data_IF_616109551791
#
_entry.id   IF_616109551791
#
_cell.length_a   1.000
_cell.length_b   1.000
_cell.length_c   1.000
_cell.angle_alpha   90.00
_cell.angle_beta   90.00
_cell.angle_gamma   90.00
#
_symmetry.space_group_name_H-M   'P 1'
#
loop_
_entity.id
_entity.type
_entity.pdbx_description
1 polymer ?
#
# COMPACT_ATOMS: atom_id res chain seq x y z
N UNK A 1 65.96 -69.98 -22.20
CA UNK A 1 64.70 -71.00 -22.57
C UNK A 1 63.70 -69.51 -22.71
N UNK A 2 63.05 -69.33 -23.86
CA UNK A 2 62.13 -68.11 -24.08
C UNK A 2 60.84 -68.35 -23.39
N UNK A 3 60.45 -67.34 -22.87
CA UNK A 3 59.00 -66.93 -22.91
C UNK A 3 58.55 -65.06 -22.61
N UNK A 4 58.25 -64.95 -24.19
CA UNK A 4 58.45 -62.96 -24.10
C UNK A 4 56.50 -63.55 -24.17
N UNK A 5 55.77 -62.40 -23.52
CA UNK A 5 54.73 -62.12 -23.50
C UNK A 5 54.34 -60.93 -23.15
N UNK A 6 54.26 -60.31 -24.52
CA UNK A 6 53.54 -58.88 -24.02
C UNK A 6 52.17 -58.47 -24.20
N UNK A 7 51.95 -57.16 -23.19
CA UNK A 7 50.66 -56.43 -23.42
C UNK A 7 49.40 -57.01 -22.02
N UNK A 8 48.78 -55.73 -21.34
CA UNK A 8 49.16 -54.58 -21.66
C UNK A 8 48.83 -53.62 -20.50
N UNK A 9 48.79 -52.48 -20.78
CA UNK A 9 49.34 -51.25 -19.51
C UNK A 9 47.34 -50.84 -19.32
N UNK A 10 47.22 -50.95 -17.96
CA UNK A 10 45.87 -50.24 -16.95
C UNK A 10 46.31 -49.96 -15.71
N UNK A 11 46.70 -49.00 -15.92
CA UNK A 11 47.11 -47.77 -14.74
C UNK A 11 45.21 -47.19 -15.02
N UNK A 12 44.38 -47.28 -13.51
CA UNK A 12 43.58 -46.45 -13.59
C UNK A 12 43.39 -46.36 -12.14
N UNK A 13 44.33 -45.61 -11.19
CA UNK A 13 43.99 -45.55 -9.76
C UNK A 13 42.60 -44.39 -10.22
N UNK A 14 41.53 -44.57 -9.49
CA UNK A 14 40.72 -43.54 -9.25
C UNK A 14 40.09 -43.61 -8.29
N UNK A 15 40.34 -42.87 -7.02
CA UNK A 15 39.80 -43.03 -5.84
C UNK A 15 38.34 -42.81 -5.89
N UNK A 16 37.61 -43.71 -5.11
CA UNK A 16 36.11 -43.32 -4.77
C UNK A 16 35.85 -42.54 -4.31
N UNK A 17 35.76 -41.13 -5.07
CA UNK A 17 35.50 -39.57 -4.55
C UNK A 17 33.84 -39.89 -3.65
N UNK A 18 33.30 -39.84 -2.97
CA UNK A 18 32.38 -39.34 -1.84
C UNK A 18 31.07 -38.31 -3.48
N UNK A 19 30.74 -39.29 -3.94
CA UNK A 19 29.48 -38.91 -4.89
C UNK A 19 27.52 -38.84 -4.09
N UNK A 20 28.40 -37.37 -3.06
CA UNK A 20 27.63 -36.74 -2.50
C UNK A 20 27.04 -35.85 -3.50
N UNK A 21 25.56 -36.29 -3.88
CA UNK A 21 25.36 -35.35 -5.28
C UNK A 21 24.98 -33.85 -4.41
N UNK A 22 25.73 -33.28 -4.22
CA UNK A 22 25.23 -31.56 -3.87
C UNK A 22 24.57 -30.74 -4.61
N UNK A 23 23.45 -31.52 -5.54
CA UNK A 23 22.89 -31.22 -7.28
C UNK A 23 21.87 -30.11 -6.88
N UNK A 24 21.23 -30.44 -5.75
CA UNK A 24 19.54 -29.59 -4.94
C UNK A 24 19.90 -28.31 -4.30
N UNK A 25 21.36 -27.72 -4.24
CA UNK A 25 21.20 -26.65 -3.19
C UNK A 25 21.04 -25.94 -4.53
N UNK A 26 21.53 -25.49 -5.31
CA UNK A 26 21.26 -24.43 -5.86
C UNK A 26 20.51 -24.04 -7.50
N UNK A 27 19.11 -24.16 -7.01
CA UNK A 27 18.03 -24.01 -7.81
C UNK A 27 16.84 -23.19 -7.26
N UNK A 28 16.94 -22.49 -6.68
CA UNK A 28 15.82 -21.37 -6.21
C UNK A 28 16.71 -19.65 -5.95
N UNK A 29 16.33 -19.66 -7.83
CA UNK A 29 16.35 -18.66 -8.19
C UNK A 29 15.21 -17.63 -7.77
N UNK A 30 15.06 -17.23 -6.15
CA UNK A 30 13.90 -16.80 -5.91
C UNK A 30 13.86 -15.18 -6.90
N UNK A 31 12.80 -14.68 -7.57
CA UNK A 31 13.26 -13.69 -8.06
C UNK A 31 13.51 -12.77 -7.26
N UNK A 32 14.73 -12.44 -7.25
CA UNK A 32 15.64 -11.60 -6.78
C UNK A 32 14.82 -9.87 -6.63
N UNK A 33 13.57 -9.72 -6.09
CA UNK A 33 13.72 -8.01 -6.76
C UNK A 33 12.24 -7.86 -6.50
N UNK A 34 11.66 -6.69 -6.30
CA UNK A 34 9.62 -6.95 -6.50
C UNK A 34 8.96 -7.06 -7.23
N UNK A 35 7.87 -7.68 -6.91
CA UNK A 35 7.06 -8.39 -7.87
C UNK A 35 5.95 -6.73 -8.02
N UNK A 36 6.36 -6.06 -9.49
CA UNK A 36 4.96 -5.09 -9.67
C UNK A 36 3.63 -5.92 -9.83
N UNK A 37 3.33 -5.62 -9.14
CA UNK A 37 1.21 -6.11 -9.74
C UNK A 37 0.65 -4.91 -9.99
N UNK A 38 -0.57 -4.90 -10.67
CA UNK A 38 -1.98 -4.05 -11.05
C UNK A 38 -2.94 -4.08 -9.23
N UNK A 39 -2.91 -2.52 -9.32
CA UNK A 39 -3.83 -2.22 -7.97
C UNK A 39 -5.45 -2.92 -8.57
N UNK A 40 -5.65 -4.53 -7.85
CA UNK A 40 -7.34 -4.51 -8.43
C UNK A 40 -8.11 -4.14 -7.56
N UNK A 41 -9.52 -3.61 -8.56
CA UNK A 41 -10.39 -3.39 -8.21
C UNK A 41 -10.93 -3.48 -7.00
N UNK A 42 -10.79 -4.70 -6.40
CA UNK A 42 -11.39 -4.71 -5.00
C UNK A 42 -10.15 -4.63 -3.91
N UNK A 43 -9.32 -4.11 -4.48
CA UNK A 43 -8.45 -3.40 -3.50
C UNK A 43 -9.01 -2.10 -2.97
N UNK A 44 -9.98 -1.79 -2.53
CA UNK A 44 -10.86 -0.75 -2.46
C UNK A 44 -10.34 0.07 -2.34
N UNK A 45 -9.77 -0.04 -1.05
CA UNK A 45 -9.04 1.67 0.07
C UNK A 45 -8.28 1.98 -0.71
N UNK A 46 -7.18 1.63 -2.01
CA UNK A 46 -6.15 2.21 -2.61
C UNK A 46 -6.51 2.07 -4.80
N UNK A 47 -7.73 1.60 -4.98
CA UNK A 47 -7.88 1.58 -6.04
C UNK A 47 -8.34 3.04 -6.50
N UNK A 48 -7.95 3.62 -7.40
CA UNK A 48 -8.03 5.16 -8.07
C UNK A 48 -7.13 6.04 -7.64
N UNK A 49 -6.18 5.57 -7.02
CA UNK A 49 -4.58 6.50 -6.55
C UNK A 49 -4.05 6.63 -8.32
N UNK A 50 -3.54 7.60 -7.76
CA UNK A 50 -2.16 8.65 -8.91
C UNK A 50 -1.07 7.03 -9.79
N UNK A 51 -1.10 6.14 -8.99
CA UNK A 51 -0.51 5.44 -9.36
C UNK A 51 -1.44 3.81 -9.85
N UNK A 52 -1.07 2.99 -10.71
CA UNK A 52 -1.59 1.72 -10.74
C UNK A 52 -1.11 0.36 -10.60
N UNK A 53 0.01 0.43 -10.36
CA UNK A 53 1.00 -0.82 -10.17
C UNK A 53 1.25 -0.41 -8.39
N UNK A 54 1.44 -1.64 -7.63
CA UNK A 54 1.75 -1.61 -6.40
C UNK A 54 2.95 -2.59 -6.42
N UNK A 55 3.57 -2.90 -5.53
CA UNK A 55 4.82 -3.33 -4.92
C UNK A 55 4.38 -4.42 -3.97
N UNK A 56 4.74 -5.78 -4.21
CA UNK A 56 4.39 -7.02 -3.25
C UNK A 56 6.06 -7.84 -2.72
N UNK A 57 6.57 -8.21 -1.82
CA UNK A 57 5.60 -7.92 -0.83
C UNK A 57 5.65 -6.38 -0.60
N UNK A 58 4.45 -5.83 0.20
CA UNK A 58 4.29 -4.87 1.02
C UNK A 58 4.39 -4.52 2.14
N UNK A 59 4.59 -3.41 2.52
CA UNK A 59 5.25 -2.72 3.95
C UNK A 59 4.68 -3.14 5.39
N UNK A 60 3.49 -4.26 4.91
CA UNK A 60 2.95 -4.76 6.05
C UNK A 60 3.17 -6.87 5.51
N UNK A 61 4.14 -6.79 4.97
CA UNK A 61 4.70 -8.06 4.62
C UNK A 61 3.39 -9.13 4.27
N UNK A 62 2.54 -8.47 3.52
CA UNK A 62 1.90 -9.43 2.62
C UNK A 62 2.19 -10.04 1.75
N UNK A 63 2.10 -10.95 1.00
CA UNK A 63 3.29 -11.73 -0.28
C UNK A 63 2.30 -11.82 -1.09
N UNK A 64 0.90 -12.09 -1.11
CA UNK A 64 0.37 -11.76 -1.87
C UNK A 64 -1.33 -10.80 -2.12
N UNK A 65 -1.67 -10.28 -3.43
CA UNK A 65 -2.75 -9.61 -3.25
C UNK A 65 -3.60 -9.82 -2.76
N UNK A 66 -4.03 -11.16 -2.48
CA UNK A 66 -5.64 -11.73 -1.26
C UNK A 66 -5.39 -11.26 0.13
N UNK A 67 -4.45 -11.96 0.61
CA UNK A 67 -4.12 -11.06 1.73
C UNK A 67 -3.75 -9.37 2.18
N UNK A 68 -3.44 -8.51 0.88
CA UNK A 68 -3.47 -7.45 1.41
C UNK A 68 -5.06 -6.62 1.38
N UNK A 69 -5.76 -7.39 0.46
CA UNK A 69 -6.97 -7.16 0.07
C UNK A 69 -7.95 -7.63 1.35
N UNK A 70 -7.75 -8.71 1.94
CA UNK A 70 -8.61 -9.21 2.88
C UNK A 70 -7.79 -7.64 4.37
N UNK A 71 -6.69 -8.21 4.53
CA UNK A 71 -6.62 -7.27 5.65
C UNK A 71 -6.92 -5.62 5.69
N UNK A 72 -6.48 -5.05 4.43
CA UNK A 72 -7.02 -3.36 3.78
C UNK A 72 -8.44 -3.19 4.35
N UNK A 73 -9.26 -4.31 4.50
CA UNK A 73 -10.44 -4.17 4.24
C UNK A 73 -11.50 -3.76 5.40
N UNK A 74 -10.57 -3.82 6.81
CA UNK A 74 -10.63 -3.37 8.01
C UNK A 74 -10.72 -2.12 8.25
N UNK A 75 -9.72 -1.22 7.99
CA UNK A 75 -9.23 0.11 7.06
C UNK A 75 -10.56 0.71 6.46
N UNK A 76 -11.47 0.51 5.62
CA UNK A 76 -12.81 0.99 5.86
C UNK A 76 -13.08 2.26 6.17
N UNK A 77 -13.84 1.65 7.14
CA UNK A 77 -14.43 2.40 8.05
C UNK A 77 -13.07 3.90 8.43
N UNK A 78 -12.09 3.33 8.71
CA UNK A 78 -11.13 4.71 8.97
C UNK A 78 -11.05 5.76 7.91
N UNK A 79 -10.95 5.74 6.99
CA UNK A 79 -11.28 6.11 5.84
C UNK A 79 -12.35 6.62 5.36
N UNK A 80 -14.07 5.94 5.68
CA UNK A 80 -14.98 7.00 5.54
C UNK A 80 -15.29 7.69 7.00
N UNK A 81 -14.25 7.68 7.75
CA UNK A 81 -14.73 8.95 9.05
C UNK A 81 -14.17 10.24 8.38
N UNK A 82 -13.11 10.39 7.54
CA UNK A 82 -12.43 11.65 7.24
C UNK A 82 -11.71 12.25 8.17
N UNK A 83 -11.22 11.41 8.80
CA UNK A 83 -10.54 12.22 9.75
C UNK A 83 -9.12 13.32 9.59
N UNK A 84 -8.58 12.58 8.32
CA UNK A 84 -7.37 13.53 7.61
C UNK A 84 -7.51 13.23 6.46
N UNK A 85 -7.10 14.31 5.25
CA UNK A 85 -7.34 14.71 3.67
C UNK A 85 -6.39 13.06 3.45
N UNK A 86 -4.99 12.88 3.83
CA UNK A 86 -4.25 12.31 3.83
C UNK A 86 -4.49 11.17 4.37
N UNK A 87 -5.27 10.81 5.00
CA UNK A 87 -5.79 9.17 5.20
C UNK A 87 -5.47 8.25 4.38
N UNK A 88 -5.72 8.30 3.20
CA UNK A 88 -5.98 7.29 1.97
C UNK A 88 -4.27 7.76 1.20
N UNK A 89 -3.90 8.08 1.57
CA UNK A 89 -2.58 7.93 1.14
C UNK A 89 -1.41 7.25 1.96
N UNK A 90 -1.83 7.75 3.11
CA UNK A 90 -0.88 7.08 4.49
C UNK A 90 -1.07 5.45 4.18
N UNK A 91 -2.53 5.02 4.01
CA UNK A 91 -2.60 3.77 3.92
C UNK A 91 -2.32 2.45 2.60
N UNK A 92 -2.23 3.56 1.84
CA UNK A 92 -2.01 2.75 0.75
C UNK A 92 -0.36 2.87 0.58
N UNK A 93 0.28 3.56 1.28
CA UNK A 93 1.87 3.91 1.05
C UNK A 93 2.38 2.64 1.59
N UNK A 94 1.40 1.67 2.75
CA UNK A 94 1.62 0.82 3.34
C UNK A 94 1.16 -0.43 2.20
N UNK A 95 -0.41 -0.67 2.21
CA UNK A 95 -0.70 -1.82 1.68
C UNK A 95 -0.61 -1.80 0.39
N UNK A 96 -0.17 -0.62 -0.37
CA UNK A 96 0.00 -1.04 -1.92
C UNK A 96 0.89 0.14 -2.26
N UNK A 97 2.37 -0.25 -2.01
CA UNK A 97 3.37 1.04 -1.86
C UNK A 97 3.42 1.21 -3.33
N UNK A 98 3.90 2.02 -3.91
CA UNK A 98 4.65 2.39 -5.48
C UNK A 98 5.19 1.58 -6.12
N UNK A 99 5.21 0.58 -6.76
CA UNK A 99 6.57 0.09 -7.40
C UNK A 99 7.31 0.93 -8.61
N UNK A 100 8.54 0.36 -8.02
CA UNK A 100 9.38 1.54 -9.00
C UNK A 100 10.25 0.16 -9.83
N UNK A 101 10.16 -0.54 -11.06
CA UNK A 101 11.02 -1.32 -11.63
C UNK A 101 12.25 -1.51 -11.46
N UNK A 102 12.77 -0.49 -11.26
CA UNK A 102 14.78 -0.14 -11.22
C UNK A 102 14.43 0.09 -10.39
N UNK A 103 14.28 -0.26 -8.88
CA UNK A 103 14.44 0.29 -7.76
C UNK A 103 14.06 -1.39 -6.39
N UNK A 104 15.24 -1.69 -5.92
CA UNK A 104 15.05 -2.74 -5.09
C UNK A 104 14.48 -2.18 -3.67
N UNK A 105 14.83 -1.21 -3.28
CA UNK A 105 14.62 -0.35 -1.78
C UNK A 105 12.91 0.11 -2.32
N UNK A 106 12.36 -0.07 -1.11
CA UNK A 106 10.79 0.45 -0.62
C UNK A 106 10.85 1.73 -0.25
N UNK A 107 9.53 2.29 -0.53
CA UNK A 107 9.57 3.87 0.00
C UNK A 107 8.48 4.00 0.79
N UNK A 108 9.13 4.51 2.28
CA UNK A 108 8.20 4.42 2.98
C UNK A 108 7.52 5.99 3.55
N UNK A 109 6.25 6.30 3.91
CA UNK A 109 5.70 7.14 4.59
C UNK A 109 6.81 7.91 5.19
N UNK A 110 7.29 9.06 5.15
CA UNK A 110 7.66 10.22 6.34
C UNK A 110 7.06 10.02 7.54
N UNK A 111 7.70 10.12 9.11
CA UNK A 111 6.98 10.42 10.14
C UNK A 111 6.48 11.38 10.09
N UNK A 112 5.84 12.85 9.69
CA UNK A 112 5.02 13.80 9.51
C UNK A 112 3.92 12.90 9.15
N UNK A 113 3.94 12.64 8.00
CA UNK A 113 2.53 11.93 7.18
C UNK A 113 2.12 11.05 8.49
N UNK A 114 2.36 10.18 8.99
CA UNK A 114 1.93 9.64 10.06
C UNK A 114 1.52 10.32 11.22
N UNK A 115 2.30 10.83 11.65
CA UNK A 115 1.76 11.94 12.80
C UNK A 115 0.57 13.02 13.04
N UNK A 116 0.44 13.68 11.30
CA UNK A 116 -0.69 14.25 10.95
C UNK A 116 -1.66 13.89 10.45
N UNK A 117 -2.06 12.36 10.33
CA UNK A 117 -2.79 11.13 10.21
C UNK A 117 -3.68 10.36 11.34
N UNK A 118 -2.64 10.15 12.27
CA UNK A 118 -2.41 9.84 13.88
C UNK A 118 -3.38 10.81 14.34
N UNK A 119 -2.70 12.27 14.24
CA UNK A 119 -3.24 13.86 15.24
C UNK A 119 -5.03 13.49 14.81
N UNK A 120 -4.68 13.55 13.74
CA UNK A 120 -6.67 13.61 13.00
C UNK A 120 -7.59 12.55 13.29
N UNK A 121 -6.89 11.20 13.53
CA UNK A 121 -7.65 9.84 13.29
C UNK A 121 -7.76 9.18 14.74
N UNK A 122 -6.27 8.93 15.78
CA UNK A 122 -6.41 8.44 16.59
C UNK A 122 -7.68 8.98 17.65
N UNK A 123 -8.17 9.98 17.80
CA UNK A 123 -8.77 10.06 18.98
C UNK A 123 -10.24 10.09 18.52
N UNK A 124 -11.12 9.87 17.64
CA UNK A 124 -11.61 9.45 16.46
C UNK A 124 -12.18 7.99 16.82
N UNK A 125 -10.98 6.91 16.55
CA UNK A 125 -10.76 5.85 16.88
C UNK A 125 -10.72 5.42 18.16
N UNK A 126 -10.34 6.00 19.38
CA UNK A 126 -10.35 5.88 20.58
C UNK A 126 -11.98 5.77 21.19
N UNK A 127 -12.84 6.45 20.75
CA UNK A 127 -14.07 7.06 20.91
C UNK A 127 -15.32 4.94 20.94
N UNK A 128 -14.10 4.81 19.40
CA UNK A 128 -15.03 3.03 19.36
C UNK A 128 -13.90 1.91 20.63
N UNK A 129 -13.13 2.59 20.94
CA UNK A 129 -12.75 1.53 21.68
C UNK A 129 -11.17 1.00 20.90
N UNK A 130 -10.69 1.52 19.47
CA UNK A 130 -9.64 1.11 19.05
C UNK A 130 -8.49 2.09 19.22
N UNK A 131 -7.39 1.81 20.02
CA UNK A 131 -6.12 2.75 20.16
C UNK A 131 -5.41 2.42 18.74
N UNK A 132 -4.71 3.50 18.23
CA UNK A 132 -3.78 3.71 17.40
C UNK A 132 -2.80 2.32 17.26
N UNK A 133 -2.83 1.39 16.43
CA UNK A 133 -2.37 0.13 16.78
C UNK A 133 -0.62 -0.13 16.17
N UNK A 134 -0.12 -0.61 16.93
CA UNK A 134 1.65 -0.56 16.34
C UNK A 134 2.26 -0.91 15.27
N UNK A 135 0.92 -1.71 14.22
CA UNK A 135 1.51 -1.76 12.66
C UNK A 135 1.79 -0.32 12.42
N UNK A 136 1.29 0.94 12.65
CA UNK A 136 0.79 2.06 12.29
C UNK A 136 2.04 3.04 13.02
N UNK A 137 2.75 2.21 14.07
CA UNK A 137 3.44 3.28 15.12
C UNK A 137 4.60 4.23 14.18
N UNK A 138 4.56 5.32 14.50
CA UNK A 138 4.81 6.53 13.54
C UNK A 138 6.63 6.20 13.59
N UNK A 139 7.08 5.52 14.96
CA UNK A 139 8.45 5.57 15.32
C UNK A 139 9.15 4.68 13.99
N UNK A 140 8.27 3.78 13.49
CA UNK A 140 8.77 3.15 12.44
C UNK A 140 8.95 3.59 11.16
N UNK A 141 8.77 4.86 11.13
CA UNK A 141 8.74 5.81 9.78
C UNK A 141 10.16 6.55 9.86
N UNK A 142 10.95 6.74 9.07
CA UNK A 142 11.88 8.10 8.16
C UNK A 142 11.57 9.30 8.97
N UNK A 143 12.30 10.13 9.02
CA UNK A 143 12.19 11.42 9.34
C UNK A 143 12.29 12.33 7.91
N UNK A 144 11.21 13.43 7.92
CA UNK A 144 11.09 13.67 6.45
C UNK A 144 12.63 14.45 5.80
N UNK A 145 12.52 13.42 4.79
CA UNK A 145 13.71 13.55 3.56
C UNK A 145 13.33 13.32 2.28
N UNK A 146 14.40 13.41 1.67
CA UNK A 146 14.01 13.66 -0.31
C UNK A 146 13.77 12.27 -0.12
N UNK A 147 13.65 11.03 0.50
CA UNK A 147 13.02 9.70 -0.14
C UNK A 147 11.95 9.05 0.65
N UNK A 148 10.72 9.50 0.94
CA UNK A 148 9.59 9.17 1.59
C UNK A 148 8.52 9.92 1.51
N UNK A 149 7.50 9.57 1.52
CA UNK A 149 5.97 10.05 1.14
C UNK A 149 5.62 11.24 2.11
N UNK A 150 5.96 12.61 1.72
CA UNK A 150 5.23 13.36 2.48
C UNK A 150 3.69 13.95 2.51
N UNK A 151 3.43 14.54 3.38
CA UNK A 151 1.83 14.98 3.48
C UNK A 151 1.43 15.79 2.02
N UNK A 152 0.49 15.77 1.72
CA UNK A 152 0.05 16.96 0.73
C UNK A 152 0.21 18.34 1.28
N UNK A 153 0.94 19.14 1.00
CA UNK A 153 0.68 20.61 1.32
C UNK A 153 -0.70 21.22 1.18
N UNK A 154 -1.48 21.10 1.94
CA UNK A 154 -2.92 21.64 1.60
C UNK A 154 -2.98 23.38 1.32
N UNK A 155 -2.17 24.31 0.72
CA UNK A 155 -1.70 25.36 0.14
C UNK A 155 -2.21 24.76 -1.13
N UNK A 156 -2.18 23.91 -2.35
CA UNK A 156 -2.70 23.90 -3.31
C UNK A 156 -4.30 23.13 -3.59
N UNK A 157 -4.77 23.22 -2.04
CA UNK A 157 -6.23 22.41 -2.16
C UNK A 157 -7.45 23.38 -1.88
N UNK A 158 -6.71 24.59 -1.48
CA UNK A 158 -7.51 25.51 -1.20
C UNK A 158 -8.40 26.30 -2.79
N UNK A 159 -7.62 26.17 -3.92
CA UNK A 159 -8.49 26.22 -4.95
C UNK A 159 -9.47 25.28 -6.09
N UNK A 160 -9.52 24.24 -5.16
CA UNK A 160 -10.46 23.44 -5.61
C UNK A 160 -11.75 22.61 -4.67
N UNK A 161 -11.76 23.84 -3.79
CA UNK A 161 -12.84 23.01 -2.55
C UNK A 161 -13.72 24.38 -3.73
N UNK A 162 -14.87 23.83 -4.24
CA UNK A 162 -15.71 24.48 -4.77
C UNK A 162 -16.90 23.94 -3.62
N UNK A 163 -17.67 25.54 -3.27
CA UNK A 163 -18.26 25.37 -2.14
C UNK A 163 -19.74 24.48 -2.47
N UNK A 164 -19.81 22.95 -1.89
CA UNK A 164 -21.23 22.29 -1.46
C UNK A 164 -21.97 23.23 -1.58
N UNK A 165 -22.60 23.52 -2.53
CA UNK A 165 -23.87 24.18 -2.82
C UNK A 165 -25.07 23.88 -1.58
N UNK A 166 -25.34 24.49 -0.77
CA UNK A 166 -26.31 24.97 0.38
C UNK A 166 -27.47 24.73 -0.71
N UNK A 167 -27.97 23.59 -0.57
CA UNK A 167 -29.75 23.68 -1.26
C UNK A 167 -30.62 24.34 -0.01
N UNK A 168 -30.45 25.75 -0.37
CA UNK A 168 -31.63 26.60 0.36
C UNK A 168 -32.83 25.91 -0.33
N UNK A 169 -33.37 25.36 0.34
CA UNK A 169 -35.10 24.84 0.54
C UNK A 169 -35.60 26.51 0.31
N UNK A 170 -36.07 27.13 -0.46
CA UNK A 170 -36.63 28.33 -0.53
C UNK A 170 -38.18 28.29 0.45
N UNK A 171 -38.02 28.46 1.47
CA UNK A 171 -39.61 28.67 2.49
C UNK A 171 -40.13 29.84 1.85
N UNK A 172 -40.90 29.61 1.26
CA UNK A 172 -42.23 30.87 0.83
C UNK A 172 -42.23 31.74 1.80
N UNK A 173 -41.80 33.07 1.56
CA UNK A 173 -42.08 34.06 2.71
C UNK A 173 -43.43 34.01 2.61
N UNK A 174 -44.05 34.70 4.00
CA UNK A 174 -45.69 34.76 4.59
C UNK A 174 -46.62 35.86 3.83
N UNK A 175 -45.53 36.70 3.08
CA UNK A 175 -46.53 37.71 2.18
C UNK A 175 -47.26 37.66 0.99
N UNK A 176 -46.61 36.51 0.03
CA UNK A 176 -47.85 36.08 -1.14
C UNK A 176 -49.25 35.57 -0.83
N UNK A 177 -49.75 35.17 0.33
CA UNK A 177 -51.17 35.14 0.83
C UNK A 177 -52.04 36.23 0.52
N UNK A 178 -52.11 37.72 1.01
CA UNK A 178 -53.02 38.52 0.46
C UNK A 178 -53.11 38.75 -0.80
N UNK A 179 -52.62 38.71 -1.95
CA UNK A 179 -53.02 39.20 -3.47
C UNK A 179 -53.96 38.20 -4.15
N UNK A 180 -54.69 37.20 -3.26
CA UNK A 180 -55.14 36.06 -4.00
C UNK A 180 -56.79 35.99 -3.74
N UNK A 181 -57.28 37.08 -2.85
CA UNK A 181 -58.56 37.09 -2.69
C UNK A 181 -59.36 38.69 -3.56
N UNK A 182 -58.84 39.36 -4.45
CA UNK A 182 -59.55 40.16 -5.41
C UNK A 182 -58.92 39.59 -6.55
N UNK A 183 -59.83 39.04 -6.98
CA UNK A 183 -60.33 39.11 -8.62
C UNK A 183 -61.32 37.37 -8.77
N UNK A 184 -62.45 37.22 -7.95
CA UNK A 184 -63.77 36.61 -8.41
C UNK A 184 -64.87 37.16 -8.13
N UNK A 185 -65.36 37.72 -9.26
CA UNK A 185 -66.23 38.28 -9.91
C UNK A 185 -66.16 38.36 -11.02
#
# INVERSE_FOLDING_TARGET
MSRVSLLLAGLLLTASSAYLSESWMLSSERPSGPRCVPIPHNLTICYGMQYSQMRLPNLLEHETINEAIHQSSDWKSLLQLNCHPDTQLFLCSLFAPICLPTMDREIYPCRSLCQAVKQGCEGRMSVYGFPWPEMLSCDKYPEDNDMCIKAMNNEKQGKLARPMHEEIVAVPDKEDIRMSSVLAY
#
